data_IF_156289215218
#
_entry.id   IF_156289215218
#
_cell.length_a   1.000
_cell.length_b   1.000
_cell.length_c   1.000
_cell.angle_alpha   90.00
_cell.angle_beta   90.00
_cell.angle_gamma   90.00
#
_symmetry.space_group_name_H-M   'P 1'
#
loop_
_entity.id
_entity.type
_entity.pdbx_description
1 polymer ?
#
# COMPACT_ATOMS: atom_id res chain seq x y z
N UNK A 1 -19.78 19.00 50.45
CA UNK A 1 -19.35 19.44 49.59
C UNK A 1 -17.70 18.79 49.31
N UNK A 2 -17.53 18.59 47.71
CA UNK A 2 -16.66 17.45 47.18
C UNK A 2 -16.90 18.04 45.85
N UNK A 3 -15.57 19.19 44.94
CA UNK A 3 -15.39 19.30 43.86
C UNK A 3 -14.75 18.09 42.65
N UNK A 4 -15.79 17.53 42.06
CA UNK A 4 -15.06 16.49 41.28
C UNK A 4 -14.58 17.57 40.19
N UNK A 5 -13.51 17.71 40.10
CA UNK A 5 -12.51 18.03 38.76
C UNK A 5 -13.17 17.12 37.65
N UNK A 6 -14.01 18.15 36.58
CA UNK A 6 -13.89 17.57 35.22
C UNK A 6 -12.45 17.19 34.39
N UNK A 7 -12.52 16.34 34.09
CA UNK A 7 -10.92 15.97 32.99
C UNK A 7 -11.39 16.11 31.83
N UNK A 8 -10.53 17.50 31.67
CA UNK A 8 -10.84 17.58 29.68
C UNK A 8 -10.22 16.74 29.27
N UNK A 9 -10.67 15.78 28.30
CA UNK A 9 -10.19 14.41 27.34
C UNK A 9 -9.46 15.92 26.12
N UNK A 10 -8.27 15.69 25.68
CA UNK A 10 -7.71 16.31 24.88
C UNK A 10 -7.86 15.28 23.75
N UNK A 11 -8.52 15.55 22.48
CA UNK A 11 -8.54 15.42 21.15
C UNK A 11 -7.17 15.83 20.73
N UNK A 12 -6.41 14.79 20.74
CA UNK A 12 -5.39 14.22 20.18
C UNK A 12 -5.21 14.70 18.58
N UNK A 13 -5.02 15.77 17.71
CA UNK A 13 -5.23 16.15 16.42
C UNK A 13 -3.96 15.31 16.04
N UNK A 14 -5.02 14.43 14.57
CA UNK A 14 -3.85 14.83 13.43
C UNK A 14 -2.28 13.26 13.55
N UNK A 15 -2.90 12.13 13.68
CA UNK A 15 -1.76 11.21 13.55
C UNK A 15 -1.42 11.60 12.06
N UNK A 16 -0.52 12.23 11.57
CA UNK A 16 -0.09 12.18 10.12
C UNK A 16 0.95 11.02 10.08
N UNK A 17 0.05 9.91 9.61
CA UNK A 17 1.01 8.44 8.98
C UNK A 17 1.71 9.13 8.06
N UNK A 18 3.84 8.80 9.04
CA UNK A 18 4.52 9.17 8.88
C UNK A 18 4.18 7.84 7.39
N UNK A 19 4.39 8.08 5.71
CA UNK A 19 4.88 7.25 4.27
C UNK A 19 5.85 6.60 5.06
N UNK A 20 6.13 5.33 4.63
CA UNK A 20 7.40 4.37 4.54
C UNK A 20 8.23 5.09 3.67
N UNK A 21 9.45 5.22 4.19
CA UNK A 21 10.79 6.10 3.13
C UNK A 21 10.59 5.00 1.81
N UNK A 22 10.55 6.08 1.09
CA UNK A 22 10.70 5.45 -0.67
C UNK A 22 11.92 4.60 -0.36
N UNK A 23 11.58 3.28 -0.66
CA UNK A 23 12.99 2.14 -1.27
C UNK A 23 14.06 3.15 -2.49
N UNK A 24 15.16 3.35 -1.81
CA UNK A 24 16.19 4.23 -3.07
C UNK A 24 16.26 3.34 -3.99
N UNK A 25 16.23 3.88 -5.80
CA UNK A 25 16.70 3.20 -6.58
C UNK A 25 15.16 3.18 -7.49
N UNK A 26 14.08 2.92 -7.15
CA UNK A 26 12.55 2.83 -7.54
C UNK A 26 11.82 3.58 -7.98
N UNK A 27 11.23 3.66 -9.16
CA UNK A 27 10.49 4.56 -9.53
C UNK A 27 9.19 4.29 -9.14
N UNK A 28 8.06 4.72 -8.60
CA UNK A 28 6.84 4.58 -8.53
C UNK A 28 5.86 4.71 -9.54
N UNK A 29 5.39 4.43 -10.05
CA UNK A 29 4.28 4.59 -11.35
C UNK A 29 2.86 4.14 -10.77
N UNK A 30 1.93 4.92 -10.88
CA UNK A 30 0.51 4.72 -10.93
C UNK A 30 -0.41 4.37 -12.05
N UNK A 31 -0.75 3.73 -12.54
CA UNK A 31 -1.81 3.05 -13.68
C UNK A 31 -2.96 2.28 -13.38
N UNK A 32 -3.61 2.77 -14.27
CA UNK A 32 -5.31 2.39 -14.20
C UNK A 32 -5.48 1.17 -15.09
N UNK A 33 -5.63 0.18 -14.80
CA UNK A 33 -6.00 -1.24 -15.42
C UNK A 33 -7.69 -1.68 -15.35
N UNK A 34 -8.27 -2.27 -16.33
CA UNK A 34 -8.89 -3.01 -15.99
C UNK A 34 -9.46 -4.07 -14.64
N UNK A 35 -10.20 -4.01 -14.04
CA UNK A 35 -10.60 -4.77 -13.18
C UNK A 35 -10.37 -6.72 -13.61
N UNK A 36 -11.29 -7.12 -14.70
CA UNK A 36 -10.76 -8.01 -15.18
C UNK A 36 -9.07 -8.45 -15.49
N UNK A 37 -8.55 -7.49 -15.79
CA UNK A 37 -6.93 -7.76 -15.99
C UNK A 37 -6.56 -7.95 -14.27
N UNK A 38 -6.86 -7.19 -13.20
CA UNK A 38 -6.32 -7.11 -12.21
C UNK A 38 -6.57 -8.50 -11.42
N UNK A 39 -7.99 -8.79 -11.40
CA UNK A 39 -7.95 -10.42 -11.26
C UNK A 39 -7.15 -11.60 -11.53
N UNK A 40 -7.12 -11.57 -13.08
CA UNK A 40 -6.06 -12.39 -13.73
C UNK A 40 -4.88 -12.30 -13.10
N UNK A 41 -4.23 -11.51 -12.58
CA UNK A 41 -2.61 -10.34 -12.08
C UNK A 41 -2.69 -11.37 -11.19
N UNK A 42 -4.17 -11.03 -10.16
CA UNK A 42 -3.55 -11.92 -8.71
C UNK A 42 -4.02 -13.40 -8.80
N UNK A 43 -4.43 -13.84 -9.63
CA UNK A 43 -4.54 -15.35 -9.62
C UNK A 43 -3.05 -15.57 -10.10
N UNK A 44 -2.51 -15.09 -11.41
CA UNK A 44 -1.06 -15.88 -11.62
C UNK A 44 0.23 -15.76 -10.84
N UNK A 45 -0.24 -14.39 -9.97
CA UNK A 45 0.56 -13.67 -8.60
C UNK A 45 0.24 -15.11 -7.83
N UNK A 46 -1.04 -15.41 -7.51
CA UNK A 46 -1.19 -16.56 -6.19
C UNK A 46 -0.17 -18.10 -6.90
N UNK A 47 -0.56 -18.40 -8.03
CA UNK A 47 -0.01 -19.28 -8.76
C UNK A 47 1.55 -19.61 -8.51
N UNK A 48 2.27 -18.44 -8.54
CA UNK A 48 3.69 -18.86 -8.74
C UNK A 48 4.38 -17.94 -6.87
N UNK A 49 3.42 -18.39 -6.36
CA UNK A 49 3.66 -17.38 -4.54
C UNK A 49 4.53 -16.45 -4.64
N UNK A 50 3.83 -15.34 -5.38
CA UNK A 50 4.31 -14.31 -5.05
C UNK A 50 3.35 -12.94 -5.21
N UNK A 51 3.73 -11.58 -4.94
CA UNK A 51 2.73 -11.00 -4.73
C UNK A 51 2.62 -9.93 -5.83
N UNK A 52 1.47 -9.20 -6.16
CA UNK A 52 0.90 -8.77 -7.05
C UNK A 52 1.92 -7.61 -8.17
N UNK A 53 3.05 -6.78 -6.77
CA UNK A 53 3.79 -5.54 -7.34
C UNK A 53 4.75 -6.43 -8.14
N UNK A 54 5.37 -8.19 -7.33
CA UNK A 54 6.60 -8.72 -8.07
C UNK A 54 6.26 -9.52 -8.84
N UNK A 55 5.33 -9.79 -9.22
CA UNK A 55 4.83 -10.55 -10.35
C UNK A 55 4.76 -9.15 -11.67
N UNK A 56 3.97 -8.14 -11.23
CA UNK A 56 3.90 -7.18 -12.63
C UNK A 56 5.33 -6.76 -12.82
N UNK A 57 6.30 -6.65 -11.86
CA UNK A 57 7.79 -6.64 -12.11
C UNK A 57 8.60 -7.64 -12.79
N UNK A 58 8.11 -8.53 -12.61
CA UNK A 58 9.02 -9.74 -13.51
C UNK A 58 8.08 -9.84 -14.49
N UNK A 59 7.35 -9.72 -14.88
CA UNK A 59 6.62 -9.87 -16.23
C UNK A 59 7.08 -8.91 -17.07
N UNK A 60 7.20 -7.71 -16.43
CA UNK A 60 7.61 -6.51 -17.48
C UNK A 60 9.07 -6.95 -17.34
N UNK A 61 10.09 -6.88 -16.77
CA UNK A 61 11.69 -7.38 -17.09
C UNK A 61 11.63 -8.45 -18.10
N UNK A 62 10.60 -9.06 -17.68
CA UNK A 62 11.04 -10.33 -19.41
C UNK A 62 10.39 -9.78 -20.27
N UNK A 63 9.48 -8.97 -20.41
CA UNK A 63 9.01 -8.34 -21.75
C UNK A 63 10.42 -7.34 -22.46
N UNK A 64 10.82 -6.83 -21.48
CA UNK A 64 11.89 -5.86 -21.76
C UNK A 64 13.11 -6.35 -22.68
N UNK A 65 14.08 -7.43 -22.14
CA UNK A 65 14.95 -8.19 -22.60
C UNK A 65 13.94 -8.86 -24.02
#
# INVERSE_FOLDING_TARGET
>A
MAKKKTAKRATKKGAKKTSPARATGKTQISISLPEDLVEKIDRMAALENRNRSNYIATALENLAE
#
